data_IF_696253179519
#
_entry.id   IF_696253179519
#
_cell.length_a   1.000
_cell.length_b   1.000
_cell.length_c   1.000
_cell.angle_alpha   90.00
_cell.angle_beta   90.00
_cell.angle_gamma   90.00
#
_symmetry.space_group_name_H-M   'P 1'
#
loop_
_entity.id
_entity.type
_entity.pdbx_description
1 polymer ?
#
# COMPACT_ATOMS: atom_id res chain seq x y z
N UNK A 1 16.88 -7.15 21.28
CA UNK A 1 14.78 -7.28 21.32
C UNK A 1 14.77 -7.22 19.39
N UNK A 2 14.18 -8.14 19.04
CA UNK A 2 14.24 -8.40 17.65
C UNK A 2 13.41 -6.96 17.19
N UNK A 3 13.29 -6.22 16.24
CA UNK A 3 12.41 -5.12 16.00
C UNK A 3 11.92 -5.95 14.03
N UNK A 4 10.42 -6.20 14.20
CA UNK A 4 10.03 -7.38 13.09
C UNK A 4 9.42 -5.89 12.29
N UNK A 5 9.29 -5.47 11.19
CA UNK A 5 8.56 -4.69 10.06
C UNK A 5 7.69 -5.14 9.39
N UNK A 6 6.38 -5.00 8.81
CA UNK A 6 5.17 -5.02 8.03
C UNK A 6 4.90 -4.45 7.25
N UNK A 7 4.68 -4.17 6.13
CA UNK A 7 4.35 -3.46 5.33
C UNK A 7 3.12 -3.64 4.53
N UNK A 8 1.88 -2.82 5.26
CA UNK A 8 0.65 -3.39 5.06
C UNK A 8 -0.29 -2.23 4.14
N UNK A 9 -1.83 -2.33 3.65
CA UNK A 9 -2.15 -1.36 3.82
C UNK A 9 -3.78 -1.27 4.60
N UNK A 10 -4.11 -2.69 4.95
CA UNK A 10 -4.98 -2.88 6.02
C UNK A 10 -6.10 -3.01 5.52
N UNK A 11 -6.74 -3.00 4.14
CA UNK A 11 -8.20 -2.42 3.41
C UNK A 11 -8.96 -2.73 2.99
N UNK A 12 -10.03 -3.98 4.23
CA UNK A 12 -9.73 -3.48 5.42
C UNK A 12 -8.48 -4.22 6.29
N UNK A 13 -8.56 -3.61 7.52
CA UNK A 13 -8.13 -4.91 8.65
C UNK A 13 -9.02 -6.38 8.94
N UNK A 14 -8.60 -7.38 8.89
CA UNK A 14 -8.82 -8.57 8.96
C UNK A 14 -8.64 -9.57 9.20
N UNK A 15 -8.89 -10.62 9.67
CA UNK A 15 -8.71 -11.89 10.51
C UNK A 15 -6.83 -12.60 10.24
N UNK A 16 -7.27 -12.62 8.39
CA UNK A 16 -5.53 -12.87 8.35
C UNK A 16 -4.48 -11.50 8.32
N UNK A 17 -5.01 -11.06 8.85
CA UNK A 17 -3.39 -9.65 9.09
C UNK A 17 -3.19 -9.59 10.38
N UNK A 18 -4.39 -10.20 11.23
CA UNK A 18 -3.91 -10.18 12.95
C UNK A 18 -3.24 -11.94 13.17
N UNK A 19 -3.24 -12.85 11.91
CA UNK A 19 -2.53 -13.91 12.00
C UNK A 19 -1.41 -13.14 11.76
N UNK A 20 -0.84 -12.87 10.62
CA UNK A 20 -0.14 -12.22 9.88
C UNK A 20 1.46 -11.70 11.50
N UNK A 21 0.42 -10.65 12.13
CA UNK A 21 0.74 -9.83 13.55
C UNK A 21 1.10 -10.92 14.25
N UNK A 22 0.35 -12.17 14.24
CA UNK A 22 0.42 -12.96 15.74
C UNK A 22 1.99 -14.04 15.05
N UNK A 23 1.98 -14.18 14.01
CA UNK A 23 3.33 -14.67 13.75
C UNK A 23 4.53 -13.77 13.77
N UNK A 24 4.75 -12.67 13.84
CA UNK A 24 5.90 -11.47 14.08
C UNK A 24 6.24 -11.66 15.27
N UNK A 25 7.97 -12.08 15.88
CA UNK A 25 8.16 -12.08 16.98
C UNK A 25 8.48 -10.45 16.93
N UNK A 26 9.30 -10.26 18.66
CA UNK A 26 9.29 -8.83 18.97
C UNK A 26 8.73 -7.86 18.67
N UNK A 27 9.01 -6.36 18.38
CA UNK A 27 8.52 -5.39 18.54
C UNK A 27 7.93 -4.98 17.07
N UNK A 28 6.59 -5.27 16.44
CA UNK A 28 6.18 -4.90 15.72
C UNK A 28 5.57 -3.76 15.28
N UNK A 29 6.53 -3.16 13.81
CA UNK A 29 6.36 -1.83 13.05
C UNK A 29 6.04 -1.84 12.29
N UNK A 30 4.23 -1.37 12.14
CA UNK A 30 3.89 -1.52 10.55
C UNK A 30 4.11 -0.13 9.98
N UNK A 31 4.54 0.08 8.52
CA UNK A 31 4.46 0.63 7.18
C UNK A 31 2.96 0.47 6.88
N UNK A 32 2.65 1.60 6.99
CA UNK A 32 0.64 1.15 6.56
C UNK A 32 0.38 2.78 5.37
N UNK A 33 0.14 2.04 4.30
CA UNK A 33 -0.51 2.84 2.79
C UNK A 33 -1.59 3.70 3.68
N UNK A 34 -1.58 5.09 3.59
CA UNK A 34 -2.27 6.18 4.28
C UNK A 34 -3.72 6.04 3.64
N UNK A 35 -4.64 6.71 3.48
CA UNK A 35 -5.86 7.19 2.94
C UNK A 35 -5.77 6.76 1.46
N UNK A 36 -4.83 6.27 0.87
CA UNK A 36 -4.82 5.77 -0.57
C UNK A 36 -3.99 5.09 -0.76
N UNK A 37 -4.11 3.96 -1.14
CA UNK A 37 -3.48 2.28 -1.18
C UNK A 37 -2.45 1.73 -2.56
N UNK A 38 -1.82 1.37 -2.50
CA UNK A 38 -0.64 0.76 -3.47
C UNK A 38 -1.67 0.61 -4.63
N UNK A 39 -3.08 -0.11 -5.06
CA UNK A 39 -3.41 -0.68 -5.80
C UNK A 39 -4.46 0.62 -6.52
N UNK A 40 -4.29 2.05 -6.16
CA UNK A 40 -4.98 3.10 -6.43
C UNK A 40 -6.51 3.36 -6.56
N UNK A 41 -6.69 2.86 -5.08
CA UNK A 41 -7.99 2.99 -4.54
C UNK A 41 -8.15 3.85 -3.42
N UNK A 42 -8.93 4.43 -2.85
CA UNK A 42 -9.21 4.81 -1.64
C UNK A 42 -9.60 4.02 -0.50
N UNK A 43 -8.74 3.89 0.29
CA UNK A 43 -9.03 2.77 1.52
C UNK A 43 -10.37 3.49 2.00
N UNK A 44 -11.03 2.11 2.48
CA UNK A 44 -12.17 2.03 2.74
C UNK A 44 -12.42 2.76 4.17
N UNK A 45 -11.79 2.65 5.03
CA UNK A 45 -11.95 3.41 6.07
C UNK A 45 -10.84 4.31 6.49
N UNK A 46 -10.77 5.07 6.85
CA UNK A 46 -9.58 6.02 7.45
C UNK A 46 -7.96 5.43 7.48
N UNK A 47 -7.27 6.31 7.70
CA UNK A 47 -5.75 5.77 7.71
C UNK A 47 -5.81 5.67 9.46
N UNK A 48 -6.42 6.57 10.34
CA UNK A 48 -6.47 6.40 11.79
C UNK A 48 -7.41 5.40 11.90
N UNK A 49 -7.74 4.98 11.65
CA UNK A 49 -9.12 3.79 12.01
C UNK A 49 -8.49 2.43 11.58
N UNK A 50 -7.37 2.49 10.63
CA UNK A 50 -6.53 1.21 10.03
C UNK A 50 -5.38 0.83 11.66
N UNK A 51 -4.99 1.87 11.91
CA UNK A 51 -3.75 2.37 12.84
C UNK A 51 -4.30 1.60 13.99
N UNK A 52 -5.63 2.05 14.26
CA UNK A 52 -6.78 1.49 15.61
C UNK A 52 -6.39 -0.20 15.87
N UNK A 53 -7.14 -0.48 14.63
CA UNK A 53 -7.30 -1.52 14.45
C UNK A 53 -5.92 -2.49 14.50
N UNK A 54 -5.04 -1.54 13.97
CA UNK A 54 -3.55 -2.80 13.83
C UNK A 54 -2.93 -2.91 15.36
N UNK A 55 -3.05 -1.30 15.92
CA UNK A 55 -2.44 -1.64 17.23
C UNK A 55 -3.23 -2.41 18.32
N UNK A 56 -4.41 -2.51 18.28
CA UNK A 56 -5.99 -3.39 18.89
C UNK A 56 -5.30 -4.80 18.51
N UNK A 57 -4.86 -5.10 17.54
CA UNK A 57 -4.45 -6.81 16.90
C UNK A 57 -3.28 -6.68 17.46
N UNK A 58 -2.33 -6.49 17.71
CA UNK A 58 -0.73 -6.76 18.19
C UNK A 58 0.22 -6.19 17.38
N UNK A 59 0.29 -5.09 16.59
CA UNK A 59 0.91 -4.17 16.07
C UNK A 59 1.58 -3.27 17.23
N UNK A 60 3.04 -2.20 17.67
CA UNK A 60 3.45 -1.89 18.30
C UNK A 60 3.31 -0.76 18.47
N UNK A 61 3.70 -0.08 16.47
CA UNK A 61 4.41 0.81 15.82
C UNK A 61 3.67 0.56 14.58
N UNK A 62 2.60 1.94 14.27
CA UNK A 62 2.10 1.97 12.85
C UNK A 62 2.67 3.69 12.73
N UNK A 63 3.20 3.59 11.38
CA UNK A 63 3.96 4.63 10.55
C UNK A 63 3.29 5.02 9.13
N UNK A 64 2.94 5.83 8.62
CA UNK A 64 2.49 6.46 7.54
C UNK A 64 3.35 6.13 6.14
N UNK A 65 2.94 5.19 5.06
CA UNK A 65 3.96 5.54 3.96
C UNK A 65 3.84 6.68 3.07
N UNK A 66 4.15 7.63 2.78
CA UNK A 66 3.92 8.52 1.78
C UNK A 66 3.10 8.14 0.64
N UNK A 67 2.30 9.44 0.48
CA UNK A 67 1.63 8.97 -0.62
C UNK A 67 2.38 8.56 -2.12
N UNK A 68 3.44 9.47 -2.43
CA UNK A 68 4.16 8.68 -3.42
C UNK A 68 5.26 7.32 -3.31
N UNK A 69 5.37 7.11 -2.07
CA UNK A 69 5.26 5.41 -1.56
C UNK A 69 4.75 4.36 -1.59
N UNK A 70 2.80 4.64 -1.29
CA UNK A 70 1.94 4.32 -1.14
C UNK A 70 1.72 3.65 -2.77
N UNK A 71 1.24 4.91 -3.50
CA UNK A 71 0.00 4.83 -4.27
C UNK A 71 1.68 4.59 -5.83
N UNK A 72 2.18 3.19 -5.74
CA UNK A 72 2.92 2.83 -6.38
C UNK A 72 2.88 1.41 -7.06
N UNK A 73 3.83 1.01 -8.38
CA UNK A 73 4.16 -0.34 -8.77
C UNK A 73 4.44 -1.02 -7.41
N UNK A 74 4.71 -2.35 -7.56
CA UNK A 74 5.09 -3.21 -6.35
C UNK A 74 6.73 -3.15 -6.01
N UNK A 75 7.27 -2.71 -6.88
CA UNK A 75 8.65 -2.40 -6.77
C UNK A 75 9.34 -1.35 -6.08
N UNK A 76 8.23 -0.42 -6.77
CA UNK A 76 8.60 1.31 -6.07
C UNK A 76 8.48 1.33 -4.41
N UNK A 77 6.86 0.92 -4.34
CA UNK A 77 6.30 0.67 -3.16
C UNK A 77 7.21 -0.19 -1.94
N UNK A 78 7.95 -0.88 -2.48
CA UNK A 78 8.57 -2.17 -1.64
C UNK A 78 9.64 -1.59 -1.08
N UNK A 79 9.96 -0.71 -2.30
CA UNK A 79 11.60 0.12 -1.85
C UNK A 79 11.59 1.30 -0.51
N UNK A 80 10.56 1.51 -0.88
CA UNK A 80 10.09 3.17 0.00
C UNK A 80 9.54 2.66 1.14
N UNK A 81 9.23 1.48 1.14
CA UNK A 81 8.66 0.97 2.50
C UNK A 81 9.75 -0.13 3.22
N UNK A 82 10.39 -0.59 2.69
CA UNK A 82 11.72 -0.95 3.17
C UNK A 82 12.59 -0.03 3.85
N UNK A 83 12.78 1.43 2.78
CA UNK A 83 14.25 2.12 3.25
C UNK A 83 13.71 3.00 4.67
N UNK A 84 11.73 3.22 5.08
CA UNK A 84 11.41 3.54 6.10
C UNK A 84 11.98 2.83 7.29
N UNK A 85 11.77 1.38 6.99
CA UNK A 85 11.60 0.23 8.18
C UNK A 85 12.99 -0.13 8.40
N UNK A 86 14.17 0.23 7.64
CA UNK A 86 15.82 0.48 7.85
C UNK A 86 15.97 1.41 8.77
N UNK A 87 15.62 2.48 8.33
CA UNK A 87 15.54 3.46 9.43
C UNK A 87 15.22 3.52 10.35
N UNK A 88 13.99 2.85 10.76
CA UNK A 88 13.48 2.42 11.91
C UNK A 88 14.26 1.36 12.66
N UNK A 89 15.08 1.03 12.42
CA UNK A 89 15.85 -0.40 12.82
C UNK A 89 15.13 -1.78 12.95
N UNK A 90 13.99 -1.94 12.26
CA UNK A 90 13.87 -3.02 11.47
C UNK A 90 15.14 -4.45 11.73
N UNK A 91 14.81 -5.20 12.15
CA UNK A 91 15.95 -6.29 12.06
C UNK A 91 14.91 -7.77 11.16
N UNK A 92 13.97 -7.86 10.96
CA UNK A 92 13.25 -8.88 10.09
C UNK A 92 12.03 -7.77 9.44
N UNK A 93 11.80 -8.20 7.79
CA UNK A 93 10.40 -8.11 7.22
C UNK A 93 9.67 -9.21 7.53
N UNK A 94 8.63 -9.23 8.23
CA UNK A 94 7.13 -9.95 7.48
C UNK A 94 6.43 -9.94 6.74
N UNK A 95 6.02 -10.74 6.06
CA UNK A 95 5.19 -10.47 4.87
C UNK A 95 4.16 -11.73 4.39
N UNK A 96 3.31 -12.08 4.29
CA UNK A 96 2.36 -12.93 3.76
C UNK A 96 2.50 -13.51 2.43
N UNK A 97 2.57 -14.92 2.11
CA UNK A 97 3.00 -15.17 0.67
C UNK A 97 2.25 -16.64 0.73
N UNK A 98 1.63 -16.66 -1.12
CA UNK A 98 1.03 -18.09 -1.17
C UNK A 98 1.91 -19.53 -1.34
N UNK A 99 3.05 -18.71 -1.55
CA UNK A 99 4.12 -19.80 -1.97
C UNK A 99 5.02 -20.02 -0.73
N UNK A 100 5.72 -21.24 -0.81
CA UNK A 100 6.56 -21.46 0.25
C UNK A 100 8.17 -21.29 -0.24
N UNK A 101 8.40 -20.02 -0.25
CA UNK A 101 9.87 -20.43 -0.85
C UNK A 101 10.89 -19.51 0.27
N UNK A 102 12.26 -19.80 -0.69
CA UNK A 102 12.94 -18.84 0.19
C UNK A 102 13.62 -17.69 0.33
N UNK A 103 12.60 -16.63 0.02
CA UNK A 103 13.06 -15.24 -0.28
C UNK A 103 13.88 -14.48 -0.07
N UNK A 104 15.04 -14.89 1.17
CA UNK A 104 16.39 -14.50 1.68
C UNK A 104 17.04 -15.35 0.07
N UNK A 105 16.91 -15.78 -0.01
CA UNK A 105 17.94 -16.97 -1.22
C UNK A 105 17.82 -15.93 -2.85
N UNK A 106 16.27 -15.63 -2.63
CA UNK A 106 16.26 -14.21 -4.15
C UNK A 106 16.61 -12.81 -3.53
N UNK A 107 16.76 -12.34 -2.58
CA UNK A 107 17.25 -11.36 -2.25
C UNK A 107 18.75 -11.33 -2.21
N UNK A 108 19.52 -12.51 -2.03
CA UNK A 108 21.36 -12.55 -2.17
C UNK A 108 21.52 -12.88 -3.84
N UNK A 109 20.76 -13.31 -4.71
CA UNK A 109 20.65 -13.71 -5.72
C UNK A 109 20.58 -12.32 -7.08
N UNK A 110 19.65 -11.33 -6.32
CA UNK A 110 19.37 -9.82 -6.69
C UNK A 110 20.40 -9.09 -6.79
N UNK A 111 21.12 -9.18 -5.29
CA UNK A 111 22.44 -8.53 -4.74
C UNK A 111 23.96 -8.86 -5.38
N UNK A 112 24.00 -10.42 -5.95
CA UNK A 112 24.87 -10.71 -6.82
C UNK A 112 24.91 -10.34 -7.79
N UNK A 113 23.72 -10.02 -8.29
CA UNK A 113 23.31 -10.12 -10.23
C UNK A 113 22.73 -8.60 -10.00
N UNK A 114 22.33 -7.54 -9.57
CA UNK A 114 21.23 -6.63 -9.63
C UNK A 114 22.19 -5.69 -10.94
N UNK A 115 22.97 -5.26 -11.56
CA UNK A 115 23.64 -4.86 -12.68
C UNK A 115 23.06 -5.49 -14.29
N UNK A 116 22.88 -6.65 -14.02
CA UNK A 116 23.05 -7.90 -14.86
C UNK A 116 21.17 -7.80 -15.23
N UNK A 117 20.70 -7.84 -14.06
CA UNK A 117 19.22 -8.04 -14.07
C UNK A 117 18.76 -6.58 -14.40
N UNK A 118 19.32 -5.96 -13.82
CA UNK A 118 19.07 -4.39 -13.88
C UNK A 118 19.22 -3.97 -15.81
N UNK A 119 19.90 -4.81 -16.58
CA UNK A 119 20.22 -4.28 -18.30
C UNK A 119 19.33 -5.80 -18.80
N UNK A 120 19.48 -6.94 -17.87
CA UNK A 120 18.35 -7.34 -18.91
C UNK A 120 17.03 -6.93 -19.05
N UNK A 121 16.45 -6.59 -17.72
CA UNK A 121 15.41 -5.93 -18.08
C UNK A 121 15.26 -4.49 -18.81
N UNK A 122 16.19 -3.87 -19.03
CA UNK A 122 16.16 -2.89 -20.03
C UNK A 122 16.17 -3.60 -21.46
N UNK A 123 16.94 -4.67 -21.81
CA UNK A 123 17.26 -5.24 -23.03
C UNK A 123 15.77 -6.00 -23.53
N UNK A 124 14.56 -6.07 -22.70
CA UNK A 124 13.31 -6.80 -23.28
C UNK A 124 12.61 -5.53 -23.62
N UNK A 125 11.96 -6.08 -24.84
CA UNK A 125 11.06 -5.48 -25.70
C UNK A 125 9.42 -4.58 -25.36
N UNK A 126 9.91 -3.05 -25.55
CA UNK A 126 9.10 -2.24 -24.78
C UNK A 126 7.29 -2.62 -25.25
N UNK A 127 7.73 -3.41 -25.81
CA UNK A 127 5.66 -3.97 -25.83
C UNK A 127 5.31 -4.80 -24.97
N UNK A 128 6.04 -5.50 -23.65
CA UNK A 128 6.12 -5.81 -22.63
C UNK A 128 5.83 -4.88 -21.49
N UNK A 129 4.80 -5.25 -20.49
CA UNK A 129 4.59 -4.33 -19.01
C UNK A 129 5.84 -4.77 -18.30
N UNK A 130 5.82 -3.38 -17.63
CA UNK A 130 7.00 -3.58 -16.71
C UNK A 130 6.77 -4.93 -15.68
N UNK A 131 5.69 -5.32 -15.14
CA UNK A 131 5.38 -6.76 -14.77
C UNK A 131 5.54 -8.14 -15.33
N UNK A 132 5.60 -8.15 -16.36
CA UNK A 132 5.76 -9.11 -17.45
C UNK A 132 7.55 -9.07 -17.27
N UNK A 133 8.24 -7.73 -17.88
CA UNK A 133 9.40 -7.50 -17.54
C UNK A 133 10.30 -8.45 -16.49
N UNK A 134 9.91 -8.06 -15.10
CA UNK A 134 10.13 -8.55 -13.95
C UNK A 134 9.73 -9.96 -13.91
N UNK A 135 9.04 -10.18 -14.62
CA UNK A 135 8.30 -12.09 -14.42
C UNK A 135 9.29 -12.75 -15.34
N UNK A 136 9.98 -12.43 -16.60
CA UNK A 136 10.94 -12.82 -17.44
C UNK A 136 12.08 -12.57 -16.38
N UNK A 137 12.60 -11.60 -15.89
CA UNK A 137 13.60 -11.62 -14.98
C UNK A 137 13.68 -12.15 -13.63
N UNK A 138 12.84 -12.62 -13.52
CA UNK A 138 13.31 -13.49 -12.38
C UNK A 138 13.13 -15.23 -12.55
N UNK A 139 12.37 -15.97 -13.60
CA UNK A 139 12.58 -16.42 -14.43
C UNK A 139 13.96 -17.21 -14.74
N UNK A 140 14.63 -16.20 -15.72
CA UNK A 140 16.00 -16.48 -16.16
C UNK A 140 17.02 -15.96 -15.02
N UNK A 141 16.92 -15.23 -13.76
CA UNK A 141 18.15 -15.50 -12.68
C UNK A 141 18.06 -16.34 -11.79
N UNK A 142 16.73 -17.11 -11.25
CA UNK A 142 16.48 -17.38 -10.12
C UNK A 142 15.34 -18.47 -10.56
N UNK A 143 14.73 -19.05 -11.44
CA UNK A 143 14.13 -20.50 -12.11
C UNK A 143 12.80 -19.88 -11.37
N UNK A 144 12.71 -18.79 -11.13
CA UNK A 144 10.90 -18.58 -10.51
C UNK A 144 10.07 -18.98 -11.38
N UNK A 145 9.45 -19.84 -10.79
CA UNK A 145 7.84 -19.88 -11.71
C UNK A 145 6.63 -19.10 -11.10
N UNK A 146 5.86 -18.22 -12.71
CA UNK A 146 5.21 -17.54 -11.91
C UNK A 146 3.98 -18.17 -12.57
N UNK A 147 3.02 -18.58 -11.44
CA UNK A 147 1.58 -18.91 -11.40
C UNK A 147 0.81 -17.54 -11.36
N UNK A 148 -0.19 -17.27 -12.33
CA UNK A 148 -0.86 -16.37 -12.66
C UNK A 148 -1.69 -15.71 -11.46
N UNK A 149 -1.93 -16.52 -10.03
CA UNK A 149 -2.70 -16.16 -8.65
C UNK A 149 -2.02 -16.04 -7.31
N UNK A 150 -0.79 -15.10 -7.68
CA UNK A 150 -0.31 -15.25 -6.92
C UNK A 150 0.70 -13.69 -6.44
N UNK A 151 -0.49 -13.05 -6.38
CA UNK A 151 -0.05 -11.73 -5.94
C UNK A 151 0.75 -10.99 -5.06
N UNK A 152 0.14 -11.87 -3.57
CA UNK A 152 1.49 -11.29 -2.86
C UNK A 152 3.03 -12.01 -2.76
N UNK A 153 2.76 -13.27 -3.38
CA UNK A 153 4.42 -13.69 -4.16
C UNK A 153 5.35 -12.58 -4.78
N UNK A 154 4.55 -12.31 -6.01
CA UNK A 154 5.06 -10.70 -6.52
C UNK A 154 5.42 -10.11 -6.05
N UNK A 155 4.49 -9.40 -5.12
CA UNK A 155 5.01 -8.54 -3.71
C UNK A 155 6.20 -8.87 -2.95
N UNK A 156 6.22 -9.81 -2.41
CA UNK A 156 7.45 -10.72 -1.81
C UNK A 156 8.61 -10.79 -2.42
N UNK A 157 8.70 -10.97 -3.95
CA UNK A 157 9.65 -10.33 -4.77
C UNK A 157 10.47 -9.15 -4.85
N UNK A 158 9.14 -8.52 -4.74
CA UNK A 158 9.56 -6.80 -5.14
C UNK A 158 10.46 -6.82 -3.36
N UNK A 159 9.87 -7.20 -2.14
CA UNK A 159 10.37 -7.13 -1.17
C UNK A 159 12.02 -7.35 -1.15
N UNK A 160 12.24 -8.93 -1.75
CA UNK A 160 13.49 -9.44 -1.78
C UNK A 160 14.35 -8.60 -2.45
N UNK A 161 13.87 -7.80 -3.53
CA UNK A 161 14.51 -6.85 -4.95
C UNK A 161 14.92 -5.93 -3.41
N UNK A 162 13.96 -4.86 -2.98
CA UNK A 162 14.30 -4.02 -1.97
C UNK A 162 15.05 -4.24 -0.52
N UNK A 163 15.43 -5.75 -0.19
CA UNK A 163 16.16 -5.99 0.69
C UNK A 163 17.44 -6.22 0.30
N UNK A 164 18.00 -6.32 -0.99
CA UNK A 164 19.24 -6.90 -1.63
C UNK A 164 20.21 -6.16 -0.51
N UNK A 165 21.42 -6.44 -0.42
CA UNK A 165 22.30 -5.61 -0.12
C UNK A 165 22.21 -4.62 1.82
N UNK A 166 20.55 -5.22 2.73
CA UNK A 166 20.50 -4.22 4.11
C UNK A 166 20.29 -5.98 4.61
N UNK A 167 20.71 -5.48 5.82
CA UNK A 167 20.78 -5.91 7.19
C UNK A 167 18.80 -6.65 7.59
N UNK A 168 18.27 -6.55 6.36
CA UNK A 168 16.86 -6.89 6.91
C UNK A 168 16.55 -8.57 6.13
N UNK A 169 16.14 -9.06 7.67
CA UNK A 169 16.26 -11.08 7.35
C UNK A 169 14.76 -11.09 7.08
N UNK A 170 14.41 -11.64 5.45
CA UNK A 170 13.34 -11.61 4.35
C UNK A 170 12.48 -13.04 5.88
N UNK A 171 10.98 -12.64 6.29
CA UNK A 171 10.39 -13.53 7.34
C UNK A 171 9.02 -14.31 6.26
N UNK A 172 8.73 -14.53 5.25
CA UNK A 172 7.57 -15.08 5.02
C UNK A 172 6.86 -15.96 5.74
N UNK A 173 5.79 -15.46 5.64
CA UNK A 173 4.30 -16.50 6.76
C UNK A 173 3.32 -16.94 5.44
N UNK A 174 3.32 -18.12 5.63
CA UNK A 174 2.67 -18.60 4.65
C UNK A 174 0.85 -17.97 4.74
N UNK A 175 0.33 -17.95 3.72
CA UNK A 175 -1.46 -17.42 3.88
C UNK A 175 -2.23 -18.50 3.77
N UNK A 176 -3.64 -18.08 4.76
CA UNK A 176 -4.22 -19.04 5.23
C UNK A 176 -5.53 -18.14 4.51
N UNK A 177 -6.36 -19.60 4.45
CA UNK A 177 -7.61 -19.26 3.74
C UNK A 177 -7.94 -18.35 2.20
N UNK A 178 -8.88 -17.84 2.27
CA UNK A 178 -9.18 -17.76 0.77
C UNK A 178 -8.38 -17.04 -0.05
N UNK A 179 -8.36 -17.45 -1.08
CA UNK A 179 -7.16 -17.10 -2.71
C UNK A 179 -7.47 -15.74 -2.50
N UNK A 180 -6.39 -15.23 -2.92
CA UNK A 180 -6.43 -13.66 -3.07
C UNK A 180 -7.87 -13.08 -4.42
N UNK A 181 -8.63 -12.17 -3.71
CA UNK A 181 -9.58 -11.86 -4.59
C UNK A 181 -11.23 -12.84 -4.69
N UNK A 182 -11.09 -14.05 -3.88
CA UNK A 182 -11.72 -15.24 -3.67
C UNK A 182 -12.88 -14.16 -3.13
N UNK A 183 -14.43 -14.48 -3.54
CA UNK A 183 -15.63 -14.31 -2.82
C UNK A 183 -15.91 -15.61 -2.26
N UNK A 184 -15.19 -16.48 -1.95
CA UNK A 184 -15.92 -17.57 -0.90
C UNK A 184 -15.92 -17.32 0.62
N UNK A 185 -16.85 -17.68 1.21
CA UNK A 185 -17.19 -17.70 1.98
C UNK A 185 -17.45 -18.10 3.65
N UNK A 186 -16.97 -19.80 3.13
CA UNK A 186 -16.61 -20.98 3.91
C UNK A 186 -15.38 -21.32 3.73
N UNK A 187 -14.55 -19.83 4.47
CA UNK A 187 -13.19 -20.03 4.92
C UNK A 187 -13.03 -19.71 6.17
N UNK A 188 -11.77 -19.54 6.93
CA UNK A 188 -11.53 -19.46 8.07
C UNK A 188 -10.92 -17.79 7.94
N UNK A 189 -10.70 -17.37 6.72
CA UNK A 189 -10.07 -15.97 6.20
C UNK A 189 -10.95 -15.96 4.77
N UNK A 190 -11.72 -14.70 4.91
CA UNK A 190 -11.54 -14.41 3.84
C UNK A 190 -10.91 -12.76 3.00
N UNK A 191 -11.02 -12.77 1.79
CA UNK A 191 -10.38 -11.58 1.41
C UNK A 191 -10.75 -10.30 1.65
N UNK A 192 -9.59 -9.49 1.91
CA UNK A 192 -10.15 -8.03 1.58
C UNK A 192 -10.47 -7.13 1.01
N UNK A 193 -11.14 -7.94 -0.41
CA UNK A 193 -12.15 -7.63 -1.66
C UNK A 193 -13.33 -8.11 -1.11
N UNK A 194 -13.80 -9.29 -0.41
CA UNK A 194 -14.78 -10.00 -0.54
C UNK A 194 -15.75 -9.19 0.27
N UNK A 195 -14.92 -8.78 1.83
CA UNK A 195 -15.31 -7.60 2.83
C UNK A 195 -15.38 -6.84 2.57
N UNK A 196 -14.99 -6.03 1.03
CA UNK A 196 -15.41 -4.50 1.22
C UNK A 196 -16.88 -4.46 0.32
N UNK A 197 -16.75 -6.00 -0.40
CA UNK A 197 -18.22 -5.92 -1.07
C UNK A 197 -19.02 -6.18 0.11
N UNK A 198 -18.73 -7.16 0.77
CA UNK A 198 -20.07 -7.52 2.36
C UNK A 198 -19.80 -6.66 3.10
N UNK A 199 -19.16 -5.37 2.99
CA UNK A 199 -19.14 -4.28 4.34
C UNK A 199 -20.16 -3.97 4.97
N UNK A 200 -21.86 -4.47 4.32
CA UNK A 200 -22.84 -3.94 5.49
C UNK A 200 -23.19 -4.75 5.38
N UNK A 201 -22.83 -6.23 5.33
CA UNK A 201 -23.01 -7.22 6.05
C UNK A 201 -22.68 -7.55 7.53
N UNK A 202 -23.42 -7.00 8.21
CA UNK A 202 -22.69 -6.98 9.75
C UNK A 202 -22.34 -8.46 10.21
N UNK A 203 -23.48 -9.05 10.06
CA UNK A 203 -23.04 -10.08 10.59
C UNK A 203 -21.21 -11.13 10.06
N UNK A 204 -21.39 -10.69 8.52
CA UNK A 204 -20.65 -11.20 7.32
C UNK A 204 -19.02 -10.71 8.18
N UNK A 205 -19.05 -9.27 8.37
CA UNK A 205 -17.94 -8.36 9.03
C UNK A 205 -17.58 -9.06 10.51
N UNK A 206 -18.43 -9.14 10.89
CA UNK A 206 -18.42 -9.61 12.64
C UNK A 206 -17.28 -11.17 12.77
N UNK A 207 -17.83 -11.78 11.92
CA UNK A 207 -16.72 -12.93 11.50
C UNK A 207 -15.75 -13.30 11.02
N UNK A 208 -15.22 -12.52 10.51
CA UNK A 208 -13.69 -11.38 9.61
C UNK A 208 -13.29 -10.49 9.92
N UNK A 209 -13.55 -9.97 10.98
CA UNK A 209 -12.47 -8.99 11.40
C UNK A 209 -12.78 -8.88 12.92
N UNK A 210 -11.51 -8.88 13.42
CA UNK A 210 -11.20 -9.12 14.62
C UNK A 210 -11.58 -7.79 16.14
N UNK A 211 -12.13 -6.31 14.87
CA UNK A 211 -12.23 -4.76 15.60
C UNK A 211 -13.26 -4.49 14.77
N UNK A 212 -14.15 -5.57 14.17
CA UNK A 212 -15.92 -5.26 13.38
C UNK A 212 -16.39 -3.80 13.71
N UNK A 213 -16.36 -3.45 14.64
CA UNK A 213 -17.24 -2.52 15.48
C UNK A 213 -16.40 -0.98 15.28
N UNK A 214 -15.18 -0.70 15.00
CA UNK A 214 -14.23 0.12 14.37
C UNK A 214 -14.39 -0.09 13.11
N UNK A 215 -14.46 -0.22 12.31
CA UNK A 215 -14.82 -0.63 10.62
C UNK A 215 -16.19 -0.61 10.71
N UNK A 216 -17.48 -0.81 11.07
CA UNK A 216 -18.83 -0.64 10.87
C UNK A 216 -19.33 0.82 11.24
N UNK A 217 -18.25 1.49 12.44
CA UNK A 217 -18.97 2.89 12.49
C UNK A 217 -18.45 3.85 11.94
N UNK A 218 -16.54 3.67 11.68
CA UNK A 218 -15.82 4.77 10.82
C UNK A 218 -16.63 4.69 9.67
N UNK A 219 -16.69 6.39 9.05
CA UNK A 219 -17.20 6.99 7.42
C UNK A 219 -16.61 5.75 6.60
N UNK A 220 -17.69 5.22 5.74
CA UNK A 220 -16.70 4.36 4.58
C UNK A 220 -16.79 5.25 3.44
N UNK A 221 -15.90 4.66 2.05
CA UNK A 221 -15.88 5.24 0.81
C UNK A 221 -15.12 4.43 -0.10
N UNK A 222 -15.84 4.65 -1.02
CA UNK A 222 -15.01 3.68 -2.43
C UNK A 222 -15.03 4.67 -3.58
N UNK A 223 -15.10 4.09 -4.73
CA UNK A 223 -14.35 4.81 -6.11
C UNK A 223 -15.62 6.08 -6.19
N UNK A 224 -16.76 5.41 -6.34
CA UNK A 224 -18.11 6.00 -6.47
C UNK A 224 -18.44 7.37 -5.61
N UNK A 225 -18.17 7.34 -4.97
CA UNK A 225 -17.48 9.13 -4.04
C UNK A 225 -17.10 9.94 -4.83
N UNK A 226 -15.89 9.19 -5.34
CA UNK A 226 -15.07 10.17 -5.56
C UNK A 226 -15.06 10.67 -7.08
N UNK A 227 -16.00 10.15 -8.00
CA UNK A 227 -16.23 9.39 -9.65
C UNK A 227 -16.59 11.01 -9.93
N UNK A 228 -17.23 11.95 -9.40
CA UNK A 228 -18.08 13.20 -9.81
C UNK A 228 -16.81 14.08 -9.50
N UNK A 229 -15.55 14.27 -8.41
CA UNK A 229 -14.54 15.24 -8.27
C UNK A 229 -13.31 15.03 -9.29
N UNK A 230 -13.11 13.07 -9.57
CA UNK A 230 -12.02 13.05 -10.80
C UNK A 230 -12.38 13.34 -12.27
N UNK A 231 -14.07 13.75 -12.46
CA UNK A 231 -14.51 13.86 -13.96
C UNK A 231 -14.53 15.02 -13.67
N UNK A 232 -14.77 16.11 -12.54
CA UNK A 232 -14.63 17.69 -12.50
C UNK A 232 -12.58 17.75 -12.85
N UNK A 233 -12.06 17.44 -12.26
CA UNK A 233 -10.26 17.27 -12.40
C UNK A 233 -9.89 17.01 -14.12
N UNK A 234 -10.47 16.03 -14.25
CA UNK A 234 -10.32 15.64 -15.56
C UNK A 234 -10.88 16.54 -16.75
N UNK A 235 -11.61 17.17 -16.49
CA UNK A 235 -12.79 17.91 -17.06
C UNK A 235 -11.72 19.30 -17.69
N UNK A 236 -11.66 19.84 -16.43
CA UNK A 236 -10.90 20.67 -16.25
C UNK A 236 -9.91 21.39 -15.73
N UNK A 237 -8.64 20.44 -16.21
CA UNK A 237 -7.65 20.73 -15.98
C UNK A 237 -7.10 20.58 -17.17
N UNK A 238 -5.86 21.79 -17.60
CA UNK A 238 -5.92 22.31 -19.20
C UNK A 238 -4.59 21.00 -19.65
N UNK A 239 -4.15 20.97 -18.52
CA UNK A 239 -3.05 19.90 -19.05
C UNK A 239 -2.44 18.83 -18.15
N UNK A 240 -3.06 17.84 -18.15
CA UNK A 240 -3.06 16.76 -17.76
C UNK A 240 -1.48 15.82 -17.05
N UNK A 241 -0.85 16.23 -18.44
CA UNK A 241 0.88 15.98 -18.38
C UNK A 241 1.67 16.49 -17.12
N UNK A 242 1.33 16.96 -16.67
CA UNK A 242 1.52 17.75 -15.37
C UNK A 242 1.19 16.91 -14.19
N UNK A 243 0.16 16.42 -14.31
CA UNK A 243 -0.11 15.25 -13.32
C UNK A 243 1.35 14.21 -13.32
N UNK A 244 1.46 13.40 -12.40
CA UNK A 244 2.99 12.34 -12.10
C UNK A 244 2.26 11.27 -13.05
N UNK A 245 3.32 10.77 -13.57
CA UNK A 245 3.16 9.89 -14.72
C UNK A 245 2.13 9.53 -15.59
N UNK A 246 1.56 10.54 -16.20
CA UNK A 246 0.73 11.30 -16.86
C UNK A 246 1.11 11.11 -18.30
N UNK A 247 1.68 10.80 -19.30
CA UNK A 247 1.73 10.85 -20.70
C UNK A 247 1.18 11.80 -21.36
N UNK A 248 1.62 12.32 -22.57
CA UNK A 248 0.62 12.48 -23.63
C UNK A 248 -0.87 11.23 -24.18
N UNK A 249 -0.11 10.37 -24.21
CA UNK A 249 -0.61 9.19 -24.54
C UNK A 249 -2.30 9.09 -23.90
N UNK A 250 -1.63 8.72 -22.28
CA UNK A 250 -2.47 8.24 -21.39
C UNK A 250 -3.44 9.66 -21.25
N UNK A 251 -3.08 11.49 -21.36
CA UNK A 251 -3.81 12.17 -21.03
C UNK A 251 -4.60 12.75 -22.16
N UNK A 252 -4.60 12.08 -23.51
CA UNK A 252 -5.70 12.14 -24.83
C UNK A 252 -6.52 10.84 -24.68
N UNK A 253 -5.77 9.99 -24.12
CA UNK A 253 -6.88 8.63 -23.94
C UNK A 253 -7.91 8.75 -22.63
N UNK A 254 -7.57 9.29 -22.01
CA UNK A 254 -8.19 9.47 -20.44
C UNK A 254 -10.02 10.70 -20.90
N UNK A 255 -8.90 11.77 -21.43
CA UNK A 255 -10.01 12.89 -21.62
C UNK A 255 -10.89 12.48 -22.98
N UNK A 256 -10.82 11.83 -23.81
CA UNK A 256 -11.41 11.10 -24.65
C UNK A 256 -12.66 10.09 -23.74
N UNK A 257 -11.93 9.35 -23.05
CA UNK A 257 -13.00 8.19 -22.38
C UNK A 257 -13.92 8.92 -21.85
N UNK A 258 -13.37 9.79 -20.40
CA UNK A 258 -14.59 10.22 -19.41
C UNK A 258 -15.66 10.93 -19.70
N UNK A 259 -16.06 11.00 -20.95
CA UNK A 259 -17.10 11.81 -21.63
C UNK A 259 -18.08 10.79 -21.90
N UNK A 260 -17.47 9.68 -21.93
CA UNK A 260 -18.80 8.14 -22.14
C UNK A 260 -18.96 7.20 -21.15
N UNK A 261 -18.31 7.55 -20.10
CA UNK A 261 -18.05 6.59 -18.86
C UNK A 261 -18.96 6.91 -17.48
N UNK A 262 -19.34 6.43 -16.79
CA UNK A 262 -20.41 6.51 -15.77
C UNK A 262 -19.96 5.96 -13.89
N UNK A 263 -18.56 5.49 -14.68
CA UNK A 263 -18.21 4.49 -13.68
C UNK A 263 -16.32 4.77 -13.60
N UNK A 264 -15.49 4.89 -12.48
CA UNK A 264 -14.32 4.90 -12.46
C UNK A 264 -13.79 3.32 -13.41
N UNK A 265 -14.07 2.04 -12.67
CA UNK A 265 -13.91 1.05 -13.48
C UNK A 265 -14.19 1.13 -15.29
N UNK A 266 -15.70 1.28 -15.60
CA UNK A 266 -15.49 1.73 -17.04
C UNK A 266 -14.35 2.94 -17.54
N UNK A 267 -14.09 3.56 -16.82
CA UNK A 267 -12.78 4.27 -17.50
C UNK A 267 -11.58 3.80 -17.13
N UNK A 268 -11.16 3.30 -16.52
CA UNK A 268 -10.17 1.94 -16.62
C UNK A 268 -10.33 1.35 -17.54
N UNK A 269 -11.32 0.09 -18.46
CA UNK A 269 -11.47 -0.16 -18.84
C UNK A 269 -11.38 0.01 -20.10
N UNK A 270 -11.57 1.04 -20.30
CA UNK A 270 -11.40 1.90 -21.83
C UNK A 270 -9.95 2.75 -21.70
N UNK A 271 -9.51 3.10 -20.82
CA UNK A 271 -8.04 3.72 -21.18
C UNK A 271 -6.92 2.68 -20.93
N UNK A 272 -7.29 1.33 -20.48
CA UNK A 272 -6.58 0.08 -20.42
C UNK A 272 -5.63 0.25 -21.68
N UNK A 273 -4.64 -0.24 -21.57
CA UNK A 273 -3.71 -1.32 -22.81
C UNK A 273 -3.50 -2.21 -22.85
N UNK A 274 -2.68 -3.24 -23.59
CA UNK A 274 -1.78 -4.09 -23.37
C UNK A 274 -0.08 -3.65 -22.49
N UNK A 275 -0.14 -2.51 -22.79
CA UNK A 275 1.03 -1.20 -22.10
C UNK A 275 0.73 -0.84 -20.97
N UNK A 276 -0.53 -0.41 -20.92
CA UNK A 276 -0.84 -0.17 -19.57
C UNK A 276 -1.83 -0.95 -18.86
N UNK A 277 -1.46 -1.17 -17.95
CA UNK A 277 -2.37 -2.51 -17.27
C UNK A 277 -3.47 -2.08 -16.20
N UNK A 278 -4.38 -2.82 -15.90
CA UNK A 278 -5.72 -1.86 -15.36
C UNK A 278 -5.44 -1.05 -13.61
N UNK A 279 -4.00 -1.66 -13.23
CA UNK A 279 -3.68 -1.08 -11.96
C UNK A 279 -2.91 -0.27 -12.01
N UNK A 280 -1.74 0.45 -13.10
CA UNK A 280 -1.34 1.16 -13.61
C UNK A 280 -2.32 2.16 -13.76
N UNK A 281 -3.19 2.28 -14.43
CA UNK A 281 -4.33 3.68 -14.95
C UNK A 281 -4.89 3.88 -13.54
N UNK A 282 -5.69 2.72 -12.65
CA UNK A 282 -6.12 3.09 -11.38
C UNK A 282 -5.42 3.87 -10.35
N UNK A 283 -3.85 3.83 -10.25
CA UNK A 283 -2.97 4.83 -9.88
C UNK A 283 -3.06 5.84 -10.91
N UNK A 284 -3.12 6.36 -12.04
CA UNK A 284 -2.96 7.59 -12.43
C UNK A 284 -4.20 7.89 -12.09
N UNK A 285 -5.66 7.51 -12.04
CA UNK A 285 -6.67 8.28 -11.66
C UNK A 285 -6.84 8.55 -10.54
N UNK A 286 -6.24 7.93 -9.47
CA UNK A 286 -5.57 8.13 -8.08
C UNK A 286 -4.54 9.65 -8.09
N UNK A 287 -3.76 9.60 -8.93
CA UNK A 287 -2.82 10.90 -8.99
C UNK A 287 -3.47 12.09 -9.43
N UNK A 288 -4.63 11.96 -10.56
CA UNK A 288 -5.48 13.05 -11.40
C UNK A 288 -6.36 13.26 -10.09
N UNK A 289 -7.40 12.27 -9.42
CA UNK A 289 -7.83 12.96 -8.60
C UNK A 289 -7.35 13.57 -7.14
N UNK A 290 -6.46 13.72 -7.05
CA UNK A 290 -5.46 14.04 -5.95
C UNK A 290 -4.88 15.16 -6.12
N UNK A 291 -4.53 15.26 -8.10
CA UNK A 291 -3.56 16.51 -8.50
C UNK A 291 -2.15 16.36 -7.76
N UNK A 292 -1.77 15.02 -8.43
CA UNK A 292 -0.31 14.72 -7.49
C UNK A 292 0.37 15.11 -8.79
N UNK A 293 1.76 16.09 -8.15
CA UNK A 293 3.12 16.12 -9.04
C UNK A 293 4.30 15.31 -8.13
N UNK A 294 4.93 14.93 -9.15
CA UNK A 294 6.45 14.57 -8.92
C UNK A 294 6.94 15.44 -7.19
N UNK A 295 7.62 14.84 -6.41
CA UNK A 295 8.10 15.79 -5.34
C UNK A 295 8.98 14.59 -4.55
N UNK A 296 10.36 15.39 -3.94
CA UNK A 296 10.96 14.40 -3.23
C UNK A 296 10.23 13.67 -1.98
N UNK A 297 10.68 12.24 -1.78
CA UNK A 297 9.88 11.73 -0.96
C UNK A 297 10.36 12.68 0.30
N UNK A 298 9.44 12.92 1.40
CA UNK A 298 9.63 13.18 2.90
C UNK A 298 10.71 12.47 3.39
N UNK A 299 12.00 12.87 3.92
CA UNK A 299 13.22 12.32 5.13
C UNK A 299 12.49 11.78 6.12
N UNK A 300 11.13 12.28 6.65
CA UNK A 300 10.23 12.64 8.20
C UNK A 300 9.19 11.27 8.25
N UNK A 301 9.63 10.38 9.21
CA UNK A 301 8.57 9.34 9.35
C UNK A 301 7.33 9.54 9.97
N UNK A 302 6.61 9.85 9.52
CA UNK A 302 4.80 9.90 10.38
C UNK A 302 4.19 8.97 11.05
N UNK A 303 4.15 9.30 12.25
CA UNK A 303 3.66 8.28 13.27
C UNK A 303 2.22 7.97 13.42
N UNK A 304 1.39 7.31 13.00
CA UNK A 304 -0.32 7.30 13.42
C UNK A 304 -0.62 6.64 14.34
N UNK A 305 0.67 5.75 15.19
CA UNK A 305 0.27 5.11 16.71
C UNK A 305 0.90 4.35 17.09
N UNK A 306 1.31 3.98 18.24
CA UNK A 306 1.95 3.25 18.87
C UNK A 306 1.17 2.57 20.43
N UNK A 307 1.83 1.35 20.77
CA UNK A 307 1.50 0.85 21.89
C UNK A 307 2.90 1.48 22.94
N UNK A 308 2.80 1.13 24.38
CA UNK A 308 4.21 1.38 25.34
C UNK A 308 5.20 0.36 24.76
N UNK A 309 5.23 -0.35 24.14
CA UNK A 309 6.55 -0.72 23.44
C UNK A 309 6.88 -0.69 22.29
N UNK A 310 6.11 -0.18 21.72
CA UNK A 310 6.37 0.80 20.27
C UNK A 310 6.86 2.13 20.52
N UNK A 311 6.57 3.22 21.74
CA UNK A 311 6.57 4.23 22.32
C UNK A 311 8.53 4.19 22.99
N UNK A 312 8.84 2.83 23.78
CA UNK A 312 9.70 2.61 24.23
C UNK A 312 10.81 2.20 23.30
N UNK A 313 10.52 1.63 21.48
CA UNK A 313 11.40 1.83 20.38
C UNK A 313 11.65 3.19 19.98
N UNK A 314 10.35 3.85 19.86
CA UNK A 314 10.21 5.13 19.21
C UNK A 314 11.43 6.49 19.90
N UNK A 315 11.82 5.86 21.69
CA UNK A 315 12.64 6.64 22.04
C UNK A 315 14.53 6.50 21.45
N UNK A 316 14.13 4.75 20.99
CA UNK A 316 15.72 4.70 20.95
C UNK A 316 16.12 5.05 19.66
N UNK A 317 14.98 5.11 18.51
CA UNK A 317 15.60 5.93 17.46
C UNK A 317 15.53 7.07 16.94
N UNK A 318 14.43 7.88 17.64
CA UNK A 318 14.33 9.76 17.55
C UNK A 318 15.16 10.68 17.33
N UNK A 319 16.61 10.10 17.78
CA UNK A 319 17.53 10.85 17.50
C UNK A 319 18.64 10.94 16.16
N UNK A 320 18.03 9.31 15.77
CA UNK A 320 18.64 9.55 14.01
C UNK A 320 17.51 9.38 13.07
N UNK A 321 16.44 9.79 13.40
CA UNK A 321 15.00 9.68 12.39
C UNK A 321 14.16 10.75 12.80
N UNK A 322 14.00 11.59 12.04
CA UNK A 322 13.35 12.63 12.10
C UNK A 322 11.73 11.86 12.09
N UNK A 323 10.95 12.07 13.27
CA UNK A 323 9.84 11.65 13.85
C UNK A 323 8.99 12.55 13.59
N UNK A 324 8.38 12.94 12.49
CA UNK A 324 6.66 13.25 12.97
C UNK A 324 5.38 12.96 13.78
N UNK A 325 5.30 12.88 14.83
CA UNK A 325 4.23 13.01 15.80
C UNK A 325 2.93 13.91 15.33
N UNK A 326 2.97 15.15 15.12
CA UNK A 326 1.68 15.83 15.31
C UNK A 326 2.49 16.67 14.03
N UNK A 327 1.46 16.83 12.99
CA UNK A 327 1.74 18.14 12.38
C UNK A 327 0.89 19.19 12.43
N UNK A 328 1.93 20.84 12.64
CA UNK A 328 1.65 21.77 12.66
C UNK A 328 1.43 22.79 11.86
N UNK A 329 1.31 23.80 11.31
CA UNK A 329 0.83 24.75 10.36
C UNK A 329 2.21 24.54 9.20
N UNK A 330 3.25 23.54 9.35
CA UNK A 330 4.27 23.13 8.48
C UNK A 330 3.55 21.75 7.84
N UNK A 331 3.48 21.17 6.38
CA UNK A 331 3.33 19.67 6.28
C UNK A 331 4.75 18.97 6.48
N UNK A 332 4.51 18.10 6.66
CA UNK A 332 5.46 16.49 6.38
C UNK A 332 5.85 16.01 5.06
N UNK A 333 4.48 16.09 4.24
CA UNK A 333 4.67 15.79 2.78
C UNK A 333 3.38 16.34 2.20
N UNK A 334 3.77 17.08 1.20
CA UNK A 334 2.82 17.75 1.09
C UNK A 334 1.36 17.09 0.23
N UNK A 335 2.35 16.17 -0.80
CA UNK A 335 1.56 15.31 -1.38
C UNK A 335 0.58 14.77 -0.52
N UNK A 336 0.83 14.25 0.52
CA UNK A 336 0.50 13.21 1.35
C UNK A 336 -0.78 13.81 1.94
N UNK A 337 -0.43 15.69 2.15
CA UNK A 337 -1.62 15.95 3.27
C UNK A 337 -2.56 16.56 1.98
N UNK A 338 -2.04 16.87 0.59
CA UNK A 338 -3.36 17.13 -0.33
C UNK A 338 -4.13 15.99 -0.47
N UNK A 339 -3.32 14.58 -0.34
CA UNK A 339 -4.43 13.21 -0.47
C UNK A 339 -5.30 13.17 0.71
N UNK A 340 -4.66 13.22 1.57
CA UNK A 340 -5.53 13.00 3.19
C UNK A 340 -6.85 14.47 3.08
N UNK A 341 -6.56 15.36 2.25
CA UNK A 341 -7.38 16.83 1.66
C UNK A 341 -8.65 16.08 1.38
N UNK A 342 -8.34 15.77 -0.04
CA UNK A 342 -8.75 14.94 -1.54
C UNK A 342 -9.79 13.86 -1.03
N UNK A 343 -9.25 12.67 0.33
CA UNK A 343 -10.13 12.18 0.90
C UNK A 343 -10.92 12.28 1.39
N UNK A 344 -10.81 13.39 2.72
CA UNK A 344 -12.19 13.90 3.57
C UNK A 344 -13.35 14.01 2.30
N UNK A 345 -12.87 14.75 1.30
CA UNK A 345 -14.62 14.96 0.55
C UNK A 345 -14.84 14.01 -0.20
N UNK A 346 -14.65 12.48 0.13
CA UNK A 346 -15.45 11.56 -0.33
C UNK A 346 -16.73 11.16 0.72
N UNK A 347 -16.54 11.65 1.89
CA UNK A 347 -17.42 11.50 3.00
C UNK A 347 -17.60 12.82 4.04
N UNK A 348 -18.82 13.08 4.30
CA UNK A 348 -18.94 14.33 5.08
C UNK A 348 -19.08 14.33 6.24
N UNK A 349 -18.97 13.16 6.93
CA UNK A 349 -18.50 12.56 8.24
C UNK A 349 -17.23 12.16 8.44
N UNK A 350 -16.37 12.20 7.25
CA UNK A 350 -14.53 11.94 7.94
C UNK A 350 -14.16 13.25 8.70
N UNK A 351 -13.37 13.61 9.58
CA UNK A 351 -12.96 14.11 10.48
C UNK A 351 -11.11 14.81 9.85
N UNK A 352 -11.31 16.30 10.56
CA UNK A 352 -9.55 16.21 10.24
C UNK A 352 -8.56 14.91 10.14
N UNK A 353 -7.53 14.88 9.09
CA UNK A 353 -6.89 13.72 8.48
C UNK A 353 -5.66 14.23 8.89
N UNK A 354 -5.05 15.28 9.11
CA UNK A 354 -4.13 15.92 9.67
C UNK A 354 -3.61 16.41 9.79
N UNK A 355 -3.98 17.90 10.00
CA UNK A 355 -3.60 18.66 11.04
C UNK A 355 -4.25 19.11 12.53
N UNK A 356 -3.03 18.85 13.43
CA UNK A 356 -3.17 18.88 14.94
C UNK A 356 -3.70 17.35 15.38
N UNK A 357 -3.83 16.30 14.73
CA UNK A 357 -4.38 14.84 14.93
C UNK A 357 -2.97 14.60 15.76
N UNK A 358 -3.29 13.50 16.64
CA UNK A 358 -2.40 13.05 17.67
C UNK A 358 -2.36 11.89 17.49
N UNK A 359 -0.95 11.15 17.72
CA UNK A 359 -0.72 9.51 17.12
C UNK A 359 -2.10 8.59 18.19
N UNK A 360 -2.66 7.57 17.59
CA UNK A 360 -3.42 6.90 18.49
C UNK A 360 -2.32 6.00 19.62
N UNK A 361 -2.67 6.33 20.77
CA UNK A 361 -2.00 5.32 21.93
C UNK A 361 -2.77 4.14 22.33
N UNK A 362 -2.61 3.10 22.52
CA UNK A 362 -2.84 1.78 23.40
C UNK A 362 -1.93 1.01 24.55
N UNK A 363 -2.20 1.93 25.43
CA UNK A 363 -1.97 1.30 26.98
C UNK A 363 -2.26 0.11 26.69
N UNK A 364 -1.31 -1.13 26.98
CA UNK A 364 -1.33 -2.31 26.60
C UNK A 364 0.25 -3.14 27.48
#
# INVERSE_FOLDING_TARGET
MTITGIIAEFNPFHNGHRYLLSQAEGVKIVAMSGNFVQRGEPAVVDKWTRAEMALKCGADLVVELPFLVAVQSADYFAQGAVDILERLGVDKLAFGTEENLDYQHFSQIYADNQQKMVDYLQSLPDNLSYPQKTQKMWEKFADVKFTGDTPNHILGLSYAKACAGKAIQLSPIKRQGAGYHSLDTDVAFASATNLRMHRQDKAFVEKFMPEADLFLRAPQVTWENYFQLLKYQILTNPDLTGIFQVNEELASRIRSAIRSVATVDELVDKVATKRYTKARVRRILTYILVGAVEKPLPNAVHVLGFTEKGQKHLKTVKKSVDIVARIGAKPWDAVTQQADQVYQLGNSHLQEQTWGKVPIRINK
#
